data_IF_305127637656
#
_entry.id   IF_305127637656
#
_cell.length_a   1.000
_cell.length_b   1.000
_cell.length_c   1.000
_cell.angle_alpha   90.00
_cell.angle_beta   90.00
_cell.angle_gamma   90.00
#
_symmetry.space_group_name_H-M   'P 1'
#
loop_
_entity.id
_entity.type
_entity.pdbx_description
1 polymer ?
#
# COMPACT_ATOMS: atom_id res chain seq x y z
N UNK A 1 5.49 -1.92 -20.21
CA UNK A 1 6.59 -2.21 -20.14
C UNK A 1 7.62 -1.60 -19.60
N UNK A 2 7.78 -0.19 -18.81
CA UNK A 2 8.69 0.66 -18.81
C UNK A 2 8.28 0.61 -17.42
N UNK A 3 6.77 0.96 -16.92
CA UNK A 3 6.46 0.61 -15.11
C UNK A 3 7.07 -0.47 -14.67
N UNK A 4 6.93 -2.05 -15.36
CA UNK A 4 7.41 -3.23 -14.77
C UNK A 4 8.92 -3.01 -15.09
N UNK A 5 9.61 -2.39 -15.79
CA UNK A 5 11.18 -2.12 -15.69
C UNK A 5 11.64 -1.14 -14.18
N UNK A 6 10.77 -0.05 -14.30
CA UNK A 6 10.90 0.94 -12.77
C UNK A 6 10.61 0.33 -11.53
N UNK A 7 9.62 -1.15 -11.68
CA UNK A 7 9.54 -1.65 -10.37
C UNK A 7 10.60 -2.44 -10.00
N UNK A 8 10.99 -3.43 -11.08
CA UNK A 8 12.00 -4.18 -10.88
C UNK A 8 13.37 -3.62 -10.43
N UNK A 9 13.92 -2.85 -11.49
CA UNK A 9 14.83 -1.54 -11.08
C UNK A 9 14.77 -1.51 -9.23
N UNK A 10 13.94 -1.09 -9.08
CA UNK A 10 13.17 -0.12 -7.53
C UNK A 10 13.60 -1.57 -6.82
N UNK A 11 12.59 -2.72 -7.09
CA UNK A 11 13.09 -3.84 -5.88
C UNK A 11 14.04 -4.20 -5.81
N UNK A 12 15.36 -4.70 -6.89
CA UNK A 12 16.53 -4.92 -7.11
C UNK A 12 17.19 -3.97 -6.05
N UNK A 13 17.41 -2.16 -6.73
CA UNK A 13 18.09 -1.46 -5.95
C UNK A 13 17.88 -1.37 -4.06
N UNK A 14 15.83 -1.75 -3.79
CA UNK A 14 16.15 -1.44 -3.03
C UNK A 14 16.63 -3.00 -1.68
N UNK A 15 16.79 -4.33 -2.16
CA UNK A 15 17.79 -4.90 -2.07
C UNK A 15 18.90 -4.78 -1.83
N UNK A 16 19.52 -4.54 -2.48
CA UNK A 16 21.22 -3.88 -2.51
C UNK A 16 21.32 -3.14 -1.27
N UNK A 17 20.80 -2.05 -1.52
CA UNK A 17 20.48 -0.87 -0.43
C UNK A 17 20.04 -1.23 1.20
N UNK A 18 19.44 -2.17 0.97
CA UNK A 18 19.04 -2.67 2.39
C UNK A 18 20.32 -3.98 2.91
N UNK A 19 21.21 -4.74 2.19
CA UNK A 19 22.02 -5.59 2.31
C UNK A 19 23.27 -4.48 2.49
N UNK A 20 23.42 -3.55 1.95
CA UNK A 20 24.44 -2.49 2.27
C UNK A 20 24.07 -1.62 3.64
N UNK A 21 22.81 -1.25 3.85
CA UNK A 21 22.32 -0.70 5.25
C UNK A 21 22.66 -1.68 6.54
N UNK A 22 22.24 -2.88 6.38
CA UNK A 22 22.85 -4.58 7.27
C UNK A 22 24.01 -4.31 7.42
N UNK A 23 25.03 -4.19 6.41
CA UNK A 23 26.02 -4.27 6.77
C UNK A 23 27.05 -3.09 7.64
N UNK A 24 26.38 -1.78 7.76
CA UNK A 24 26.45 -0.76 8.52
C UNK A 24 26.09 -1.03 9.90
N UNK A 25 24.87 -1.78 10.12
CA UNK A 25 24.80 -1.56 11.51
C UNK A 25 25.55 -1.80 12.51
N UNK A 26 25.62 -1.39 13.56
CA UNK A 26 26.57 -0.87 14.98
C UNK A 26 25.85 -2.70 15.59
N UNK A 27 27.41 -3.30 15.54
CA UNK A 27 27.39 -4.77 16.34
C UNK A 27 27.28 -4.14 17.88
N UNK A 28 27.66 -3.35 18.27
CA UNK A 28 27.37 -2.69 20.04
C UNK A 28 26.13 -1.81 20.44
N UNK A 29 25.42 -1.71 19.28
CA UNK A 29 24.43 -1.34 19.62
C UNK A 29 23.53 -1.52 20.66
N UNK A 30 22.77 -1.17 21.41
CA UNK A 30 21.89 -0.97 21.97
C UNK A 30 20.52 -1.98 21.54
N UNK A 31 20.19 -2.81 21.80
CA UNK A 31 19.23 -3.96 21.31
C UNK A 31 17.56 -3.01 21.32
N UNK A 32 17.04 -1.81 21.68
CA UNK A 32 16.41 -1.38 20.98
C UNK A 32 16.99 0.22 19.67
N UNK A 33 17.78 0.61 19.58
CA UNK A 33 18.45 0.79 18.67
C UNK A 33 18.80 0.00 17.49
N UNK A 34 18.47 -1.13 17.40
CA UNK A 34 19.33 -2.05 16.44
C UNK A 34 18.07 -2.55 15.86
N UNK A 35 17.15 -2.67 16.75
CA UNK A 35 15.19 -2.51 16.55
C UNK A 35 15.33 -1.87 15.65
N UNK A 36 15.54 -0.15 15.80
CA UNK A 36 14.82 0.33 15.28
C UNK A 36 15.31 0.70 13.79
N UNK A 37 16.94 0.63 13.84
CA UNK A 37 17.52 0.88 12.79
C UNK A 37 17.40 -0.64 11.67
N UNK A 38 16.28 -2.00 12.04
CA UNK A 38 16.76 -3.29 11.40
C UNK A 38 15.30 -2.67 10.67
N UNK A 39 14.06 -2.48 11.66
CA UNK A 39 13.08 -1.82 11.19
C UNK A 39 13.01 -0.91 10.17
N UNK A 40 13.44 0.53 10.48
CA UNK A 40 13.67 1.68 9.17
C UNK A 40 14.14 0.74 7.82
N UNK A 41 15.45 -0.28 7.68
CA UNK A 41 15.94 -0.88 6.90
C UNK A 41 14.94 -1.47 6.02
N UNK A 42 14.38 -2.52 6.77
CA UNK A 42 12.96 -3.22 6.34
C UNK A 42 11.95 -2.03 5.37
N UNK A 43 11.95 -1.52 5.82
CA UNK A 43 10.90 -0.54 5.17
C UNK A 43 11.22 0.12 3.70
N UNK A 44 12.50 0.23 3.81
CA UNK A 44 13.43 0.87 2.76
C UNK A 44 13.01 0.25 0.94
N UNK A 45 12.40 -0.94 1.56
CA UNK A 45 12.01 -1.77 -0.54
C UNK A 45 10.56 -1.18 -0.55
N UNK A 46 9.84 -1.14 1.05
CA UNK A 46 7.98 -0.92 0.52
C UNK A 46 8.53 0.53 -0.35
N UNK A 47 9.18 1.56 0.47
CA UNK A 47 9.45 3.10 0.20
C UNK A 47 9.92 3.42 -1.26
N UNK A 48 10.70 2.22 -1.62
CA UNK A 48 11.44 1.89 -2.90
C UNK A 48 10.26 1.35 -4.20
N UNK A 49 9.48 0.84 -3.45
CA UNK A 49 8.50 0.75 -4.67
C UNK A 49 7.03 1.31 -4.64
N UNK A 50 6.99 2.47 -3.27
CA UNK A 50 5.76 3.29 -3.65
C UNK A 50 6.33 4.34 -4.31
N UNK A 51 7.83 4.33 -4.24
CA UNK A 51 7.94 5.98 -5.20
C UNK A 51 8.09 5.26 -6.90
N UNK A 52 8.68 3.95 -6.97
CA UNK A 52 8.47 3.41 -8.25
C UNK A 52 6.53 3.16 -8.98
N UNK A 53 6.09 3.27 -8.38
CA UNK A 53 4.56 3.27 -8.62
C UNK A 53 4.36 4.72 -8.52
N UNK A 54 4.32 5.48 -8.04
CA UNK A 54 4.17 6.73 -8.23
C UNK A 54 4.50 7.56 -9.34
N UNK A 55 6.23 7.26 -9.56
CA UNK A 55 7.09 7.63 -10.86
C UNK A 55 5.92 6.82 -11.98
N UNK A 56 5.75 5.68 -11.71
CA UNK A 56 5.16 4.73 -13.26
C UNK A 56 3.87 5.76 -13.30
N UNK A 57 3.28 6.18 -12.76
CA UNK A 57 1.64 6.59 -12.33
C UNK A 57 2.26 8.09 -13.32
N UNK A 58 3.03 9.40 -12.82
CA UNK A 58 3.55 10.39 -13.03
C UNK A 58 3.95 10.38 -14.74
N UNK A 59 5.11 9.31 -14.73
CA UNK A 59 6.37 9.43 -16.22
C UNK A 59 5.51 8.53 -17.18
N UNK A 60 4.57 7.42 -16.87
CA UNK A 60 3.80 6.75 -17.81
C UNK A 60 2.86 6.72 -18.32
N UNK A 61 1.68 6.95 -17.05
CA UNK A 61 0.82 6.91 -17.49
C UNK A 61 0.25 8.62 -17.11
N UNK A 62 0.95 9.62 -17.27
CA UNK A 62 1.11 10.52 -16.84
C UNK A 62 -0.58 11.02 -15.66
N UNK A 63 -0.91 10.59 -15.14
CA UNK A 63 -2.17 10.58 -13.68
C UNK A 63 -1.62 11.59 -13.00
N UNK A 64 -2.01 12.06 -11.83
CA UNK A 64 -1.85 12.83 -11.11
C UNK A 64 -2.03 11.93 -10.00
N UNK A 65 -0.67 11.77 -9.24
CA UNK A 65 -0.72 11.21 -7.76
C UNK A 65 -1.95 11.38 -7.13
N UNK A 66 -2.73 12.44 -7.17
CA UNK A 66 -3.97 12.55 -6.40
C UNK A 66 -4.79 11.41 -7.01
N UNK A 67 -5.02 10.75 -7.91
CA UNK A 67 -6.03 10.38 -9.08
C UNK A 67 -5.89 8.43 -8.96
N UNK A 68 -4.69 8.40 -7.87
CA UNK A 68 -4.54 6.61 -7.03
C UNK A 68 -5.08 6.35 -6.01
N UNK A 69 -6.41 6.79 -5.83
CA UNK A 69 -7.38 6.39 -4.98
C UNK A 69 -6.64 6.35 -3.35
N UNK A 70 -5.88 7.71 -2.93
CA UNK A 70 -5.19 8.21 -1.78
C UNK A 70 -6.85 9.42 -1.43
N UNK A 71 -7.90 9.61 -1.56
CA UNK A 71 -8.78 10.09 -1.05
C UNK A 71 -9.23 9.55 0.05
N UNK A 72 -8.64 10.37 1.42
CA UNK A 72 -9.30 10.39 2.56
C UNK A 72 -10.65 10.33 2.72
N UNK A 73 -11.55 9.78 2.35
CA UNK A 73 -13.23 9.74 2.47
C UNK A 73 -13.48 9.39 4.04
N UNK A 74 -14.37 9.28 4.22
CA UNK A 74 -14.98 8.83 5.25
C UNK A 74 -15.68 7.22 5.05
N UNK A 75 -15.88 7.06 3.55
CA UNK A 75 -16.05 5.35 3.25
C UNK A 75 -14.77 4.50 3.14
N UNK A 76 -13.51 5.38 3.07
CA UNK A 76 -11.69 4.57 3.25
C UNK A 76 -11.62 4.31 4.53
N UNK A 77 -12.63 4.91 5.43
CA UNK A 77 -11.58 4.90 6.46
C UNK A 77 -12.94 3.98 7.21
N UNK A 78 -13.78 3.66 6.52
CA UNK A 78 -14.86 2.69 7.29
C UNK A 78 -14.36 1.16 6.75
N UNK A 79 -14.26 1.32 5.19
CA UNK A 79 -13.35 0.12 4.81
C UNK A 79 -12.46 -0.24 5.43
N UNK A 80 -11.60 0.92 5.92
CA UNK A 80 -9.83 0.17 6.42
C UNK A 80 -10.24 -0.28 7.95
N UNK A 81 -11.30 0.38 8.72
CA UNK A 81 -11.54 -0.33 10.17
C UNK A 81 -12.06 -1.36 10.00
N UNK A 82 -13.11 -2.00 8.56
CA UNK A 82 -13.65 -3.40 8.58
C UNK A 82 -12.64 -4.29 8.06
N UNK A 83 -11.51 -4.04 7.57
CA UNK A 83 -10.60 -4.39 7.15
C UNK A 83 -9.44 -4.74 8.04
N UNK A 84 -9.12 -4.08 9.14
CA UNK A 84 -8.32 -3.93 10.30
C UNK A 84 -9.13 -4.47 11.73
N UNK A 85 -9.87 -5.02 11.66
CA UNK A 85 -11.41 -5.33 12.64
C UNK A 85 -11.46 -7.05 12.10
N UNK A 86 -11.55 -7.09 10.14
CA UNK A 86 -11.62 -8.33 9.98
C UNK A 86 -10.23 -9.30 9.77
N UNK A 87 -8.77 -8.60 10.22
CA UNK A 87 -7.63 -8.97 10.29
C UNK A 87 -7.31 -9.41 11.51
N UNK A 88 -7.86 -8.56 12.59
CA UNK A 88 -7.78 -9.50 13.95
C UNK A 88 -8.80 -10.01 14.45
N UNK A 89 -9.97 -10.17 13.48
CA UNK A 89 -11.46 -11.53 14.19
C UNK A 89 -10.64 -12.69 13.63
N UNK A 90 -10.54 -13.03 12.22
CA UNK A 90 -10.16 -14.21 11.46
C UNK A 90 -8.88 -15.05 11.85
N UNK A 91 -8.33 -14.38 11.99
CA UNK A 91 -6.70 -15.41 12.96
C UNK A 91 -7.04 -15.12 14.11
N UNK A 92 -7.43 -14.29 14.85
CA UNK A 92 -8.45 -14.63 16.87
C UNK A 92 -9.66 -15.89 16.16
N UNK A 93 -9.93 -16.15 15.68
CA UNK A 93 -10.78 -17.25 15.20
C UNK A 93 -10.03 -18.19 15.44
N UNK A 94 -9.46 -18.54 14.66
CA UNK A 94 -8.37 -19.38 14.23
C UNK A 94 -7.61 -20.07 15.45
N UNK A 95 -7.21 -19.32 15.99
CA UNK A 95 -6.04 -19.09 17.15
C UNK A 95 -6.83 -19.88 18.30
N UNK A 96 -8.31 -19.45 18.32
CA UNK A 96 -9.64 -19.79 19.72
C UNK A 96 -9.64 -21.07 19.79
N UNK A 97 -10.05 -21.29 18.53
CA UNK A 97 -10.75 -22.78 17.94
C UNK A 97 -9.35 -23.65 17.87
N UNK A 98 -8.33 -23.91 17.73
CA UNK A 98 -6.69 -24.10 17.62
C UNK A 98 -6.66 -24.32 19.35
N UNK A 99 -6.77 -24.01 19.90
CA UNK A 99 -6.68 -23.98 21.53
C UNK A 99 -8.01 -24.27 22.32
N UNK A 100 -9.06 -24.40 21.84
CA UNK A 100 -10.29 -25.39 22.14
C UNK A 100 -10.02 -26.54 21.63
N UNK A 101 -9.58 -27.02 20.81
CA UNK A 101 -9.51 -28.37 20.12
C UNK A 101 -8.06 -28.98 20.71
N UNK A 102 -7.18 -28.24 21.80
CA UNK A 102 -6.03 -28.76 22.04
C UNK A 102 -4.95 -28.86 21.13
N UNK A 103 -5.50 -28.31 20.29
CA UNK A 103 -3.78 -28.28 18.93
C UNK A 103 -2.88 -27.23 19.63
N UNK A 104 -2.58 -26.26 20.29
CA UNK A 104 -2.13 -25.45 20.89
C UNK A 104 -2.20 -25.37 22.43
N UNK A 105 -0.83 -25.02 22.54
CA UNK A 105 -0.74 -24.72 23.93
C UNK A 105 0.51 -23.00 24.25
N UNK A 106 -0.62 -22.28 25.47
CA UNK A 106 0.23 -21.10 25.45
C UNK A 106 1.23 -20.97 26.28
N UNK A 107 2.53 -21.03 25.67
CA UNK A 107 3.63 -21.14 26.60
C UNK A 107 4.47 -19.82 27.69
N UNK A 108 3.58 -18.72 26.85
CA UNK A 108 3.83 -17.53 27.24
C UNK A 108 3.12 -16.36 26.39
N UNK A 109 2.83 -14.96 27.52
CA UNK A 109 2.16 -13.99 26.30
C UNK A 109 3.53 -12.79 25.99
N UNK A 110 3.40 -12.28 25.37
CA UNK A 110 4.32 -10.60 25.16
C UNK A 110 6.21 -11.12 25.44
N UNK A 111 6.17 -12.48 24.88
CA UNK A 111 7.79 -12.97 24.87
C UNK A 111 8.53 -12.45 23.38
N UNK A 112 9.94 -11.81 23.39
CA UNK A 112 10.74 -12.09 22.24
C UNK A 112 11.14 -12.97 22.08
N UNK A 113 11.37 -13.52 21.08
CA UNK A 113 12.36 -14.51 20.22
C UNK A 113 13.76 -14.01 19.73
N UNK A 114 14.77 -15.21 19.96
CA UNK A 114 15.67 -14.44 19.46
C UNK A 114 16.16 -14.68 18.07
N UNK A 115 15.51 -15.27 17.36
CA UNK A 115 15.20 -14.91 15.76
C UNK A 115 14.07 -14.56 15.56
N UNK A 116 13.45 -13.24 15.09
CA UNK A 116 12.44 -12.83 15.00
C UNK A 116 12.19 -12.50 13.86
N UNK A 117 10.88 -12.96 12.94
CA UNK A 117 10.79 -12.55 11.46
C UNK A 117 11.47 -10.40 10.57
N UNK A 118 11.17 -10.36 11.94
CA UNK A 118 11.40 -8.61 11.72
C UNK A 118 12.45 -8.53 12.83
N UNK A 119 13.83 -8.09 12.78
CA UNK A 119 14.85 -8.35 13.53
C UNK A 119 14.53 -7.62 15.29
N UNK A 120 13.23 -7.52 15.66
CA UNK A 120 13.18 -7.42 17.33
C UNK A 120 13.14 -7.72 17.94
N UNK A 121 14.58 -8.41 17.99
CA UNK A 121 15.25 -9.34 19.12
C UNK A 121 15.36 -9.57 20.19
N UNK A 122 15.88 -10.15 21.16
CA UNK A 122 15.47 -10.27 22.81
C UNK A 122 16.44 -9.24 23.48
N UNK A 123 15.93 -8.33 24.72
CA UNK A 123 16.33 -7.20 24.94
C UNK A 123 15.53 -6.00 24.66
N UNK A 124 14.84 -6.10 23.63
CA UNK A 124 13.76 -5.34 22.99
C UNK A 124 12.22 -4.94 24.11
N UNK A 125 11.57 -4.38 24.58
CA UNK A 125 10.69 -4.04 25.41
C UNK A 125 9.28 -4.39 24.36
N UNK A 126 8.29 -5.74 25.35
CA UNK A 126 7.55 -5.95 24.36
C UNK A 126 6.56 -4.91 23.20
N UNK A 127 6.35 -3.53 23.74
CA UNK A 127 5.47 -2.90 23.78
C UNK A 127 6.38 -1.71 22.34
N UNK A 128 7.95 -1.64 22.72
CA UNK A 128 8.19 -1.12 21.40
C UNK A 128 8.41 -2.39 20.35
N UNK A 129 7.96 -3.48 20.42
CA UNK A 129 8.43 -4.17 19.30
C UNK A 129 7.21 -4.81 18.76
N UNK A 130 6.26 -4.42 19.36
CA UNK A 130 4.51 -4.18 19.20
C UNK A 130 4.76 -3.53 18.37
N UNK A 131 4.93 -2.19 18.73
CA UNK A 131 4.94 -0.78 17.59
C UNK A 131 5.68 -0.59 16.35
N UNK A 132 7.14 -1.45 16.44
CA UNK A 132 7.49 -1.82 14.98
C UNK A 132 7.11 -2.47 14.36
N UNK A 133 6.63 -3.43 14.95
CA UNK A 133 6.05 -4.22 13.62
C UNK A 133 4.82 -3.61 13.27
N UNK A 134 3.98 -3.70 14.07
CA UNK A 134 2.81 -2.24 13.52
C UNK A 134 3.28 -1.56 12.57
N UNK A 135 4.60 -0.48 12.41
CA UNK A 135 5.04 0.60 11.52
C UNK A 135 5.53 0.05 10.47
N UNK A 136 6.25 -1.40 10.64
CA UNK A 136 6.06 -2.04 9.09
C UNK A 136 5.09 -2.48 8.20
N UNK A 137 4.41 -3.07 9.37
CA UNK A 137 2.89 -3.47 8.49
C UNK A 137 2.29 -2.20 7.92
N UNK A 138 2.38 -1.01 8.62
CA UNK A 138 1.67 0.19 7.89
C UNK A 138 2.48 0.38 6.55
N UNK A 139 3.55 0.60 6.92
CA UNK A 139 4.65 0.72 5.22
C UNK A 139 4.06 -0.64 4.24
N UNK A 140 3.78 -2.02 4.65
CA UNK A 140 3.34 -3.21 3.73
C UNK A 140 2.09 -2.41 2.94
N UNK A 141 1.14 -2.20 4.15
CA UNK A 141 0.05 -1.88 3.52
C UNK A 141 -0.35 -0.34 3.02
N UNK A 142 0.55 0.69 3.15
CA UNK A 142 0.29 1.54 1.94
C UNK A 142 1.21 1.00 0.66
N UNK A 143 2.26 0.44 0.17
CA UNK A 143 2.81 -0.30 -0.94
C UNK A 143 1.48 -1.11 -1.32
N UNK A 144 0.69 -2.35 -0.85
CA UNK A 144 -0.36 -2.66 -1.35
C UNK A 144 -1.53 -1.96 -1.69
N UNK A 145 -2.26 -1.25 -0.78
CA UNK A 145 -3.17 -0.30 -1.33
C UNK A 145 -2.70 0.56 -2.49
N UNK A 146 -1.24 1.33 -2.40
CA UNK A 146 -1.23 1.99 -3.99
C UNK A 146 -0.79 0.54 -5.24
N UNK A 147 -0.35 -0.46 -4.54
CA UNK A 147 -0.19 -1.43 -6.25
C UNK A 147 -1.84 -2.05 -6.44
N UNK A 148 -2.47 -2.56 -5.47
CA UNK A 148 -3.62 -2.96 -6.18
C UNK A 148 -4.52 -2.10 -6.37
N UNK A 149 -5.25 -1.43 -5.41
CA UNK A 149 -6.33 0.09 -6.06
C UNK A 149 -5.64 0.74 -6.95
N UNK A 150 -4.62 1.27 -6.56
CA UNK A 150 -4.37 2.59 -7.82
C UNK A 150 -3.57 2.30 -8.54
N UNK A 151 -3.16 0.71 -9.00
CA UNK A 151 -2.31 0.70 -9.85
C UNK A 151 -2.70 -0.50 -10.68
N UNK A 152 -2.96 -1.87 -10.24
CA UNK A 152 -3.46 -3.36 -10.81
C UNK A 152 -5.15 -3.12 -11.33
N UNK A 153 -5.58 -2.84 -10.58
CA UNK A 153 -7.31 -3.22 -10.55
C UNK A 153 -7.91 -1.95 -11.37
N UNK A 154 -7.11 -0.92 -11.77
CA UNK A 154 -7.62 0.10 -12.43
C UNK A 154 -7.44 -0.48 -14.16
N UNK A 155 -5.84 -1.02 -13.97
CA UNK A 155 -5.24 -1.71 -15.15
C UNK A 155 -5.87 -2.61 -15.59
N UNK A 156 -6.45 -3.13 -14.62
CA UNK A 156 -6.82 -4.51 -15.24
C UNK A 156 -8.44 -4.34 -15.42
N UNK A 157 -8.99 -3.25 -15.30
CA UNK A 157 -10.57 -2.95 -15.58
C UNK A 157 -10.51 -1.98 -17.07
N UNK A 158 -9.42 -1.33 -17.37
CA UNK A 158 -9.19 -0.87 -18.91
C UNK A 158 -8.83 -1.88 -19.60
N UNK A 159 -8.20 -3.01 -19.28
CA UNK A 159 -7.34 -3.72 -20.09
C UNK A 159 -8.48 -4.78 -20.36
N UNK A 160 -9.83 -5.39 -19.49
CA UNK A 160 -11.05 -5.78 -19.43
C UNK A 160 -12.11 -5.12 -20.14
N UNK A 161 -11.88 -3.84 -19.97
CA UNK A 161 -13.29 -3.24 -20.93
C UNK A 161 -12.61 -2.93 -22.28
N UNK A 162 -11.11 -2.96 -22.90
CA UNK A 162 -10.44 -2.66 -24.16
C UNK A 162 -10.73 -4.37 -24.51
N UNK A 163 -10.85 -5.65 -23.99
CA UNK A 163 -11.02 -6.77 -24.65
C UNK A 163 -12.23 -7.31 -25.10
N UNK A 164 -13.85 -6.82 -23.87
CA UNK A 164 -14.53 -7.00 -23.58
C UNK A 164 -15.60 -6.05 -24.78
N UNK A 165 -15.34 -4.90 -25.18
CA UNK A 165 -15.05 -4.00 -25.92
C UNK A 165 -14.78 -4.21 -27.42
N UNK A 166 -15.32 -5.09 -27.83
CA UNK A 166 -14.92 -5.50 -29.64
C UNK A 166 -15.48 -4.05 -30.11
N UNK A 167 -15.19 -4.04 -31.69
CA UNK A 167 -14.71 -3.02 -33.04
C UNK A 167 -15.97 -1.71 -32.93
N UNK A 168 -16.78 -1.52 -32.31
CA UNK A 168 -18.19 -0.78 -32.00
C UNK A 168 -18.64 -0.06 -30.93
N UNK A 169 -17.78 -0.21 -30.09
CA UNK A 169 -18.65 0.56 -28.32
C UNK A 169 -17.76 1.98 -28.98
N UNK A 170 -18.41 2.86 -28.91
CA UNK A 170 -17.73 4.62 -28.71
C UNK A 170 -17.45 4.66 -27.62
N UNK A 171 -16.10 5.36 -27.19
CA UNK A 171 -15.57 5.80 -25.88
C UNK A 171 -16.39 6.38 -25.41
N UNK A 172 -16.80 5.60 -24.20
CA UNK A 172 -17.01 6.35 -22.79
C UNK A 172 -16.25 7.51 -22.35
N UNK A 173 -17.10 8.71 -22.22
CA UNK A 173 -16.05 9.96 -21.64
C UNK A 173 -15.55 9.75 -20.33
N UNK A 174 -14.30 9.87 -20.09
CA UNK A 174 -13.47 9.80 -18.57
C UNK A 174 -14.43 10.68 -17.52
N UNK A 175 -14.58 9.80 -16.70
CA UNK A 175 -15.62 9.87 -15.33
C UNK A 175 -15.05 10.82 -14.45
N UNK A 176 -14.14 11.90 -15.01
CA UNK A 176 -13.76 13.12 -13.79
C UNK A 176 -13.50 13.85 -14.52
N UNK A 177 -14.62 14.15 -15.89
CA UNK A 177 -15.08 15.93 -16.30
C UNK A 177 -16.17 16.26 -15.31
N UNK A 178 -16.13 16.53 -14.57
CA UNK A 178 -16.89 17.85 -13.74
C UNK A 178 -17.56 18.81 -14.65
N UNK A 179 -18.81 19.31 -14.75
CA UNK A 179 -19.14 20.29 -15.93
C UNK A 179 -19.29 21.54 -14.99
N UNK A 180 -18.08 22.31 -15.40
CA UNK A 180 -18.08 23.45 -15.24
C UNK A 180 -18.29 24.53 -16.48
N UNK A 181 -19.86 24.23 -17.24
CA UNK A 181 -20.23 24.83 -18.08
C UNK A 181 -20.98 26.36 -17.70
N UNK A 182 -19.13 27.34 -17.72
CA UNK A 182 -19.98 28.65 -18.23
C UNK A 182 -19.84 29.02 -19.71
N UNK A 183 -20.96 29.82 -20.17
CA UNK A 183 -21.11 30.08 -21.43
C UNK A 183 -21.51 29.62 -22.08
N UNK A 184 -23.05 30.21 -22.72
CA UNK A 184 -23.48 30.96 -23.81
C UNK A 184 -25.70 30.73 -23.89
N UNK A 185 -25.94 31.84 -23.58
CA UNK A 185 -27.14 32.20 -24.20
C UNK A 185 -27.07 33.33 -25.47
N UNK A 186 -26.84 33.40 -26.48
CA UNK A 186 -26.91 34.65 -27.26
C UNK A 186 -28.56 34.94 -27.16
N UNK A 187 -28.90 36.01 -27.37
CA UNK A 187 -30.16 36.83 -27.35
C UNK A 187 -30.32 36.77 -28.87
N UNK A 188 -31.49 36.28 -29.27
CA UNK A 188 -32.17 36.12 -30.33
C UNK A 188 -33.19 37.79 -30.82
N UNK A 189 -32.34 38.87 -31.20
CA UNK A 189 -33.34 40.10 -31.08
C UNK A 189 -34.47 38.91 -32.62
N UNK A 190 -35.51 39.64 -32.58
CA UNK A 190 -36.26 39.50 -33.40
C UNK A 190 -36.72 40.84 -33.99
N UNK A 191 -36.60 41.19 -35.01
CA UNK A 191 -37.67 43.09 -35.48
C UNK A 191 -38.91 42.63 -35.93
N UNK A 192 -39.35 43.48 -35.20
CA UNK A 192 -40.95 43.77 -35.16
C UNK A 192 -41.42 44.18 -36.86
N UNK A 193 -42.49 43.59 -37.24
CA UNK A 193 -43.66 43.43 -38.38
C UNK A 193 -45.02 43.05 -38.39
#
# INVERSE_FOLDING_TARGET
MLAVVLLFAAAAGAVLATSVLAALAPDTAPAAATALFTTATALVPYAALVGALLAAAWLVDRRRPADLGLGTSRAWWADCAFGLALGVVLPGLVFALALAADYLRVTGTLVTRPDPFLAVGGGVAPALGLALTLAYFVGVGVFEELLFRGYLLVNLAEGLDGWLGGPGTSPSPPCSASPSAGSRRPSRRWPSR
#
